data_IF_019071087310
#
_entry.id   IF_019071087310
#
_cell.length_a   1.000
_cell.length_b   1.000
_cell.length_c   1.000
_cell.angle_alpha   90.00
_cell.angle_beta   90.00
_cell.angle_gamma   90.00
#
_symmetry.space_group_name_H-M   'P 1'
#
loop_
_entity.id
_entity.type
_entity.pdbx_description
1 polymer ?
#
# COMPACT_ATOMS: atom_id res chain seq x y z
N UNK A 1 14.92 -22.69 -12.85
CA UNK A 1 13.60 -21.65 -12.62
C UNK A 1 14.45 -20.47 -12.17
N UNK A 2 15.10 -19.79 -13.08
CA UNK A 2 16.14 -18.69 -12.22
C UNK A 2 15.12 -17.70 -11.80
N UNK A 3 15.53 -17.33 -10.12
CA UNK A 3 15.06 -16.10 -9.27
C UNK A 3 14.94 -15.05 -9.93
N UNK A 4 14.47 -14.21 -10.61
CA UNK A 4 14.89 -12.62 -11.23
C UNK A 4 14.91 -12.03 -9.41
N UNK A 5 16.17 -12.06 -9.52
CA UNK A 5 16.67 -10.64 -8.35
C UNK A 5 16.34 -9.34 -8.72
N UNK A 6 15.78 -8.62 -7.68
CA UNK A 6 15.71 -7.35 -7.83
C UNK A 6 16.59 -6.22 -7.79
N UNK A 7 16.92 -5.43 -7.98
CA UNK A 7 18.00 -4.70 -8.37
C UNK A 7 17.93 -3.72 -6.74
N UNK A 8 19.29 -4.27 -6.00
CA UNK A 8 19.68 -3.77 -4.70
C UNK A 8 19.25 -1.85 -4.66
N UNK A 9 19.06 -1.44 -5.49
CA UNK A 9 18.50 -0.21 -5.51
C UNK A 9 17.22 0.06 -5.62
N UNK A 10 16.16 -1.07 -6.00
CA UNK A 10 14.71 -0.98 -5.35
C UNK A 10 14.44 -1.18 -3.93
N UNK A 11 15.22 -2.00 -3.15
CA UNK A 11 14.74 -1.86 -1.57
C UNK A 11 15.23 -0.80 -0.99
N UNK A 12 16.13 -0.33 -1.15
CA UNK A 12 16.96 0.90 -0.44
C UNK A 12 16.29 2.12 -1.00
N UNK A 13 15.89 2.42 -2.04
CA UNK A 13 14.53 3.18 -2.67
C UNK A 13 13.59 3.34 -1.72
N UNK A 14 12.91 2.35 -1.33
CA UNK A 14 11.74 2.23 -0.78
C UNK A 14 12.02 2.51 0.66
N UNK A 15 13.25 2.27 1.26
CA UNK A 15 13.33 2.89 2.61
C UNK A 15 14.04 4.11 2.98
N UNK A 16 14.56 4.97 1.88
CA UNK A 16 15.07 5.94 1.19
C UNK A 16 13.47 7.21 1.45
N UNK A 17 12.75 6.47 0.29
CA UNK A 17 11.01 7.28 1.11
C UNK A 17 10.50 6.98 1.97
N UNK A 18 10.61 6.08 2.84
CA UNK A 18 9.98 5.86 4.17
C UNK A 18 10.58 7.28 5.53
N UNK A 19 12.18 7.03 5.13
CA UNK A 19 13.14 8.05 5.61
C UNK A 19 12.83 8.85 5.72
N UNK A 20 12.59 9.65 4.25
CA UNK A 20 12.78 10.93 4.31
C UNK A 20 11.46 11.36 4.90
N UNK A 21 10.03 10.85 5.36
CA UNK A 21 8.90 10.97 5.33
C UNK A 21 9.05 10.80 7.09
N UNK A 22 9.66 9.90 7.69
CA UNK A 22 10.15 9.71 9.40
C UNK A 22 10.74 10.82 9.19
N UNK A 23 11.90 11.47 8.74
CA UNK A 23 12.85 12.42 9.13
C UNK A 23 11.71 13.82 9.11
N UNK A 24 10.76 13.62 8.14
CA UNK A 24 9.74 15.03 7.86
C UNK A 24 9.30 15.10 9.35
N UNK A 25 8.17 13.66 9.60
CA UNK A 25 7.35 13.74 10.58
C UNK A 25 8.36 14.01 11.66
N UNK A 26 9.73 13.47 12.54
CA UNK A 26 10.03 13.87 13.71
C UNK A 26 10.72 15.38 13.45
N UNK A 27 10.90 15.81 12.48
CA UNK A 27 11.27 17.50 12.36
C UNK A 27 9.97 18.10 13.00
N UNK A 28 8.78 17.92 12.14
CA UNK A 28 7.40 18.70 12.67
C UNK A 28 7.36 18.32 14.72
N UNK A 29 7.19 17.18 15.16
CA UNK A 29 6.94 16.95 16.24
C UNK A 29 8.28 17.43 17.12
N UNK A 30 9.33 17.48 16.91
CA UNK A 30 10.67 18.51 17.84
C UNK A 30 10.46 19.91 17.66
N UNK A 31 9.90 20.43 16.54
CA UNK A 31 10.20 21.95 16.39
C UNK A 31 8.43 22.75 16.10
N UNK A 32 8.08 21.80 15.92
CA UNK A 32 6.42 22.18 15.53
C UNK A 32 5.21 22.48 16.30
N UNK A 33 4.31 22.81 16.55
CA UNK A 33 3.44 22.63 17.30
C UNK A 33 2.73 21.25 17.85
N UNK A 34 3.39 19.93 17.25
CA UNK A 34 2.83 18.72 17.81
C UNK A 34 3.49 17.68 18.44
N UNK A 35 2.89 17.18 19.39
CA UNK A 35 3.67 16.32 20.35
C UNK A 35 3.47 14.80 19.75
N UNK A 36 4.38 14.13 19.33
CA UNK A 36 4.76 12.54 19.30
C UNK A 36 4.22 11.95 20.38
N UNK A 37 3.42 11.33 20.43
CA UNK A 37 3.23 10.17 21.35
C UNK A 37 4.31 9.00 20.97
N UNK A 38 5.13 8.91 21.88
CA UNK A 38 6.69 8.29 20.90
C UNK A 38 6.11 6.55 21.85
N UNK A 39 5.24 6.03 22.46
CA UNK A 39 5.10 5.12 23.34
C UNK A 39 4.54 4.34 22.22
N UNK A 40 3.57 5.29 21.34
CA UNK A 40 2.86 4.69 20.08
C UNK A 40 3.75 4.11 19.00
N UNK A 41 4.90 4.15 19.05
CA UNK A 41 5.93 4.38 17.38
C UNK A 41 6.84 3.01 17.71
N UNK A 42 6.70 2.86 19.21
CA UNK A 42 7.96 1.43 19.88
C UNK A 42 7.27 0.02 18.81
N UNK A 43 6.28 -0.03 19.28
CA UNK A 43 5.98 -1.76 18.89
C UNK A 43 6.15 -1.94 17.37
N UNK A 44 5.31 -0.56 16.46
CA UNK A 44 5.43 -0.64 15.01
C UNK A 44 7.25 -0.71 14.37
N UNK A 45 8.02 0.17 15.13
CA UNK A 45 9.72 0.27 14.98
C UNK A 45 10.16 -0.85 15.35
N UNK A 46 9.97 -1.63 16.28
CA UNK A 46 10.50 -3.06 16.82
C UNK A 46 9.91 -3.82 15.68
N UNK A 47 8.99 -3.90 15.21
CA UNK A 47 8.55 -4.67 14.04
C UNK A 47 9.17 -4.59 12.78
N UNK A 48 9.21 -3.65 12.21
CA UNK A 48 9.73 -2.99 11.14
C UNK A 48 11.43 -3.65 11.39
N UNK A 49 12.38 -3.28 12.23
CA UNK A 49 13.56 -3.53 12.39
C UNK A 49 13.66 -4.93 12.22
N UNK A 50 12.90 -6.10 13.39
CA UNK A 50 13.10 -7.34 13.29
C UNK A 50 12.78 -8.02 11.53
N UNK A 51 11.60 -7.15 11.19
CA UNK A 51 11.48 -8.01 9.73
C UNK A 51 12.52 -7.40 8.57
N UNK A 52 12.74 -5.84 8.27
CA UNK A 52 13.85 -5.56 7.69
C UNK A 52 15.35 -6.28 7.98
N UNK A 53 15.84 -6.53 8.84
CA UNK A 53 16.79 -7.16 9.66
C UNK A 53 16.63 -9.59 9.18
N UNK A 54 15.73 -9.82 9.64
CA UNK A 54 14.73 -10.88 8.96
C UNK A 54 15.08 -11.31 7.43
N UNK A 55 14.53 -10.20 6.54
CA UNK A 55 14.66 -9.82 5.56
C UNK A 55 16.09 -10.09 4.61
N UNK A 56 16.91 -9.07 5.54
CA UNK A 56 18.33 -9.46 5.18
C UNK A 56 18.96 -10.27 5.44
N UNK A 57 18.88 -11.02 6.57
CA UNK A 57 19.46 -12.74 6.92
C UNK A 57 19.10 -13.36 5.78
N UNK A 58 17.88 -13.47 5.69
CA UNK A 58 16.88 -14.61 4.73
C UNK A 58 17.58 -14.24 2.88
N UNK A 59 17.95 -13.20 3.05
CA UNK A 59 18.60 -12.55 1.14
C UNK A 59 20.08 -13.36 1.59
N UNK A 60 20.93 -12.60 2.28
CA UNK A 60 22.08 -12.03 2.29
C UNK A 60 22.81 -13.76 2.67
N UNK A 61 22.38 -14.51 3.77
CA UNK A 61 23.20 -15.30 4.42
C UNK A 61 22.28 -16.89 4.54
N UNK A 62 21.04 -16.89 4.13
CA UNK A 62 20.20 -18.33 3.50
C UNK A 62 20.15 -18.23 2.24
N UNK A 63 19.99 -17.40 1.58
CA UNK A 63 20.28 -16.76 -0.70
C UNK A 63 18.35 -17.14 -0.53
N UNK A 64 17.72 -17.36 0.33
CA UNK A 64 16.01 -17.25 0.64
C UNK A 64 15.38 -16.55 -0.16
N UNK A 65 15.35 -15.97 -1.12
CA UNK A 65 14.78 -14.70 -2.35
C UNK A 65 13.14 -14.23 -1.91
N UNK A 66 12.67 -15.54 -1.62
CA UNK A 66 10.90 -15.48 -0.98
C UNK A 66 10.61 -14.87 -0.20
N UNK A 67 10.89 -15.49 0.62
CA UNK A 67 10.71 -15.04 1.90
C UNK A 67 11.81 -13.97 2.65
N UNK A 68 13.04 -13.66 2.09
CA UNK A 68 13.46 -12.23 2.17
C UNK A 68 12.74 -11.13 2.03
N UNK A 69 12.28 -11.49 0.47
CA UNK A 69 11.42 -10.43 -0.26
C UNK A 69 9.89 -10.17 0.62
N UNK A 70 9.51 -11.35 1.49
CA UNK A 70 8.47 -10.94 2.15
C UNK A 70 8.63 -10.26 3.25
N UNK A 71 9.34 -10.77 4.27
CA UNK A 71 9.63 -9.84 4.90
C UNK A 71 10.23 -8.67 5.23
N UNK A 72 11.08 -8.55 4.27
CA UNK A 72 11.34 -6.98 3.80
C UNK A 72 10.55 -6.26 3.15
N UNK A 73 9.29 -6.48 2.31
CA UNK A 73 7.94 -5.72 2.03
C UNK A 73 6.98 -5.65 2.73
N UNK A 74 7.35 -6.46 3.93
CA UNK A 74 5.93 -6.21 5.08
C UNK A 74 6.71 -5.28 5.70
N UNK A 75 8.07 -5.72 6.43
CA UNK A 75 8.88 -4.33 7.22
C UNK A 75 8.65 -2.75 6.46
N UNK A 76 8.79 -3.00 4.69
CA UNK A 76 8.46 -1.49 4.89
C UNK A 76 7.25 -1.45 4.37
N UNK A 77 5.88 -2.01 4.86
CA UNK A 77 4.90 -1.58 4.93
C UNK A 77 4.65 -0.81 5.83
N UNK A 78 4.90 -1.48 7.11
CA UNK A 78 4.54 -1.36 8.65
C UNK A 78 5.08 0.14 8.64
N UNK A 79 6.57 -0.12 8.49
CA UNK A 79 7.44 1.34 8.45
C UNK A 79 6.82 2.65 8.30
N UNK A 80 6.18 2.15 6.60
CA UNK A 80 5.44 3.25 5.99
C UNK A 80 4.55 3.81 6.62
N UNK A 81 3.27 2.94 7.13
CA UNK A 81 2.10 2.99 8.45
C UNK A 81 2.33 3.98 8.85
N UNK A 82 3.67 3.50 9.67
CA UNK A 82 3.63 4.44 11.18
C UNK A 82 4.13 5.76 10.63
N UNK A 83 4.83 6.04 9.70
CA UNK A 83 5.33 7.30 9.48
C UNK A 83 3.86 7.71 8.64
N UNK A 84 3.62 7.29 7.73
CA UNK A 84 2.51 8.06 7.18
C UNK A 84 1.04 8.47 7.44
N UNK A 85 0.46 8.10 8.25
CA UNK A 85 -0.51 8.27 9.23
C UNK A 85 -0.66 9.40 9.91
N UNK A 86 0.72 9.71 10.96
CA UNK A 86 1.52 11.03 11.45
C UNK A 86 1.53 12.26 10.32
N UNK A 87 1.92 12.20 9.16
CA UNK A 87 2.21 12.89 7.57
C UNK A 87 1.00 13.04 7.60
N UNK A 88 -0.29 12.11 7.26
CA UNK A 88 -1.39 12.46 6.92
C UNK A 88 -1.93 13.66 8.18
N UNK A 89 -1.68 13.74 9.11
CA UNK A 89 -2.27 14.53 10.36
C UNK A 89 -1.63 15.92 10.18
N UNK A 90 -0.09 15.73 9.84
CA UNK A 90 0.28 17.12 9.86
C UNK A 90 -0.70 17.93 7.89
N UNK A 91 -0.62 17.40 7.48
CA UNK A 91 -1.40 17.85 6.06
C UNK A 91 -3.16 18.31 6.52
N UNK A 92 -3.64 17.27 7.88
CA UNK A 92 -4.89 18.00 7.59
C UNK A 92 -4.61 19.23 8.83
N UNK A 93 -4.02 19.57 9.50
CA UNK A 93 -3.75 20.85 10.08
C UNK A 93 -3.21 21.89 9.50
N UNK A 94 -2.82 21.59 8.54
CA UNK A 94 -2.45 22.78 7.38
C UNK A 94 -3.63 23.33 7.21
N UNK A 95 -5.01 23.62 7.56
CA UNK A 95 -6.63 24.00 7.45
C UNK A 95 -6.19 24.97 6.35
N UNK A 96 -5.59 24.34 4.96
CA UNK A 96 -6.67 24.77 4.15
C UNK A 96 -8.15 24.76 3.80
N UNK A 97 -8.90 25.76 3.13
CA UNK A 97 -9.79 25.48 2.52
C UNK A 97 -10.53 24.37 2.36
N UNK A 98 -11.88 24.28 2.93
CA UNK A 98 -12.84 23.11 2.49
C UNK A 98 -12.88 22.78 1.15
N UNK A 99 -13.02 21.75 0.33
CA UNK A 99 -13.33 21.61 -0.96
C UNK A 99 -14.64 20.82 -0.97
N UNK A 100 -15.55 20.49 0.24
CA UNK A 100 -16.59 19.53 -0.03
C UNK A 100 -17.46 20.09 -1.44
N UNK A 101 -17.87 21.40 -1.07
CA UNK A 101 -18.51 22.22 -1.44
C UNK A 101 -18.78 21.71 -3.26
N UNK A 102 -16.88 21.94 -3.90
CA UNK A 102 -16.84 21.55 -5.47
C UNK A 102 -16.69 20.30 -5.30
N UNK A 103 -16.76 19.15 -4.29
CA UNK A 103 -17.05 17.85 -4.75
C UNK A 103 -17.89 17.46 -4.42
N UNK A 104 -18.71 18.04 -3.94
CA UNK A 104 -20.48 18.06 -4.30
C UNK A 104 -20.87 17.90 -5.41
N UNK A 105 -20.61 19.32 -5.59
CA UNK A 105 -21.13 20.13 -7.09
C UNK A 105 -20.60 19.02 -7.72
N UNK A 106 -19.36 18.56 -8.20
CA UNK A 106 -19.04 17.52 -9.21
C UNK A 106 -19.79 15.68 -8.89
N UNK A 107 -20.10 15.67 -8.07
CA UNK A 107 -20.75 14.47 -7.59
C UNK A 107 -22.58 14.38 -8.25
N UNK A 108 -23.09 15.52 -7.81
CA UNK A 108 -24.36 16.08 -8.31
C UNK A 108 -24.27 16.53 -9.68
N UNK A 109 -23.47 16.81 -10.20
CA UNK A 109 -23.28 16.67 -11.80
C UNK A 109 -23.21 15.32 -12.42
N UNK A 110 -22.86 14.39 -11.63
CA UNK A 110 -22.70 12.84 -12.30
C UNK A 110 -23.72 12.07 -11.84
N UNK A 111 -25.11 13.16 -11.31
CA UNK A 111 -26.40 11.94 -11.14
C UNK A 111 -26.40 11.55 -9.62
N UNK A 112 -25.59 11.55 -8.82
CA UNK A 112 -25.38 11.15 -7.16
C UNK A 112 -26.44 11.69 -6.09
N UNK A 113 -27.09 11.12 -5.39
CA UNK A 113 -27.94 11.60 -4.82
C UNK A 113 -27.40 10.98 -3.15
N UNK A 114 -26.85 11.09 -2.69
CA UNK A 114 -26.45 11.19 -1.15
C UNK A 114 -27.67 10.74 -0.45
N UNK A 115 -28.43 11.65 0.05
CA UNK A 115 -29.79 10.86 1.00
C UNK A 115 -30.25 9.80 0.81
N UNK A 116 -30.57 9.93 -0.93
CA UNK A 116 -30.98 8.49 -1.66
C UNK A 116 -30.53 6.50 -1.18
N UNK A 117 -28.71 7.40 -1.68
CA UNK A 117 -27.92 6.12 -1.61
C UNK A 117 -27.76 5.76 -0.15
N UNK A 118 -27.67 6.38 0.82
CA UNK A 118 -27.32 6.33 2.47
C UNK A 118 -28.46 5.44 2.83
N UNK A 119 -30.11 6.74 2.34
CA UNK A 119 -31.14 5.90 3.45
C UNK A 119 -31.63 4.41 2.84
N UNK A 120 -31.04 3.56 1.25
CA UNK A 120 -31.32 2.48 0.66
C UNK A 120 -30.13 1.86 1.37
N UNK A 121 -28.87 1.92 1.36
CA UNK A 121 -28.12 1.40 1.70
C UNK A 121 -28.36 0.86 3.58
N UNK A 122 -28.95 1.99 4.32
CA UNK A 122 -28.69 1.52 5.80
C UNK A 122 -30.45 0.91 5.57
N UNK A 123 -31.08 0.67 5.08
CA UNK A 123 -31.97 -0.04 5.17
C UNK A 123 -32.34 -1.69 5.13
N UNK A 124 -30.99 -2.04 4.13
CA UNK A 124 -30.53 -3.23 3.96
C UNK A 124 -29.09 -3.95 4.66
N UNK A 125 -29.99 -4.63 5.80
CA UNK A 125 -29.00 -5.26 6.60
C UNK A 125 -27.85 -6.25 6.07
N UNK A 126 -27.93 -7.33 5.22
CA UNK A 126 -27.30 -7.45 4.68
C UNK A 126 -26.37 -7.43 4.05
N UNK A 127 -27.00 -6.06 3.00
CA UNK A 127 -26.07 -5.31 2.20
C UNK A 127 -24.96 -4.88 2.99
N UNK A 128 -25.43 -3.84 4.01
CA UNK A 128 -24.33 -3.23 4.81
C UNK A 128 -23.31 -4.17 5.42
N UNK A 129 -23.84 -5.73 5.61
CA UNK A 129 -22.59 -6.29 6.31
C UNK A 129 -21.94 -6.63 5.35
N UNK A 130 -21.91 -7.07 4.40
CA UNK A 130 -21.02 -7.40 3.07
C UNK A 130 -20.29 -6.05 2.72
N UNK A 131 -20.64 -5.13 2.75
CA UNK A 131 -19.92 -3.57 2.61
C UNK A 131 -19.29 -3.46 3.44
N UNK A 132 -19.38 -3.50 4.82
CA UNK A 132 -18.66 -3.00 5.73
C UNK A 132 -17.44 -4.33 5.54
N UNK A 133 -17.68 -5.53 5.36
CA UNK A 133 -16.86 -6.60 5.66
C UNK A 133 -15.38 -6.43 4.64
N UNK A 134 -16.85 -6.12 3.21
CA UNK A 134 -15.48 -5.27 1.91
C UNK A 134 -14.13 -4.26 2.15
N UNK A 135 -14.87 -3.35 3.10
CA UNK A 135 -14.47 -1.85 3.40
C UNK A 135 -13.46 -2.10 4.46
N UNK A 136 -13.60 -3.51 5.52
CA UNK A 136 -12.51 -3.34 6.77
C UNK A 136 -11.53 -4.41 6.31
N UNK A 137 -11.80 -5.00 5.07
CA UNK A 137 -10.79 -5.86 4.59
C UNK A 137 -9.72 -5.50 3.98
N UNK A 138 -9.20 -4.53 3.72
CA UNK A 138 -7.95 -3.30 3.70
C UNK A 138 -7.13 -4.17 4.31
N UNK A 139 -6.22 -3.91 5.23
CA UNK A 139 -5.50 -4.20 6.21
C UNK A 139 -5.34 -6.03 5.83
N UNK A 140 -6.41 -6.79 6.12
CA UNK A 140 -5.62 -8.12 5.42
C UNK A 140 -5.27 -8.41 3.71
N UNK A 141 -6.12 -7.35 3.29
CA UNK A 141 -5.83 -7.01 1.61
C UNK A 141 -3.83 -7.27 1.60
N UNK A 142 -3.99 -6.17 2.51
CA UNK A 142 -2.67 -5.69 1.64
C UNK A 142 -1.25 -6.67 2.65
N UNK A 143 -1.51 -7.48 3.48
CA UNK A 143 -0.78 -8.40 3.95
C UNK A 143 -0.40 -10.03 3.00
N UNK A 144 -2.46 -9.98 2.68
CA UNK A 144 -2.17 -11.39 1.65
C UNK A 144 -1.56 -10.81 0.60
N UNK A 145 -1.56 -9.84 0.07
CA UNK A 145 -1.38 -9.27 -1.14
C UNK A 145 0.37 -9.60 -1.39
N UNK A 146 0.91 -9.13 0.03
CA UNK A 146 2.69 -9.31 -0.04
C UNK A 146 2.86 -10.96 0.06
N UNK A 147 1.91 -11.64 1.18
CA UNK A 147 2.28 -13.40 1.22
C UNK A 147 1.90 -13.86 -0.54
N UNK A 148 0.92 -13.74 -1.37
CA UNK A 148 0.77 -14.03 -2.40
C UNK A 148 1.77 -14.34 -3.31
N UNK A 149 2.42 -12.67 -3.32
CA UNK A 149 2.93 -12.39 -4.18
C UNK A 149 4.07 -13.02 -3.90
N UNK A 150 5.07 -12.75 -2.80
CA UNK A 150 6.46 -13.20 -1.77
C UNK A 150 6.04 -15.03 -2.07
N UNK A 151 4.77 -15.54 -2.10
CA UNK A 151 4.74 -17.36 -2.09
C UNK A 151 5.11 -17.97 -3.54
N UNK A 152 3.89 -17.16 -4.28
CA UNK A 152 4.14 -17.54 -5.83
C UNK A 152 5.79 -16.62 -6.51
N UNK A 153 6.58 -16.39 -6.12
CA UNK A 153 7.58 -16.23 -6.78
C UNK A 153 8.03 -15.00 -7.48
N UNK A 154 6.68 -13.73 -7.38
CA UNK A 154 6.37 -13.30 -7.82
C UNK A 154 7.45 -11.58 -7.18
N UNK A 155 8.44 -11.83 -6.94
CA UNK A 155 8.96 -11.07 -6.16
C UNK A 155 9.34 -9.42 -6.96
N UNK A 156 9.56 -9.30 -8.50
CA UNK A 156 10.08 -7.92 -9.02
C UNK A 156 8.37 -7.08 -8.71
N UNK A 157 7.36 -8.43 -8.45
CA UNK A 157 5.85 -7.41 -8.77
C UNK A 157 5.32 -7.55 -7.72
N UNK A 158 6.04 -7.53 -6.41
CA UNK A 158 6.04 -7.15 -5.21
C UNK A 158 6.64 -6.51 -4.92
N UNK A 159 7.87 -5.73 -5.08
CA UNK A 159 8.60 -4.39 -5.28
C UNK A 159 8.37 -3.27 -5.64
N UNK A 160 7.43 -4.03 -7.11
CA UNK A 160 6.63 -2.55 -7.47
C UNK A 160 5.58 -2.52 -7.22
N UNK A 161 4.47 -3.43 -6.45
CA UNK A 161 3.43 -3.22 -5.26
C UNK A 161 4.20 -2.00 -4.52
N UNK A 162 4.98 -2.41 -3.74
CA UNK A 162 5.23 -1.59 -2.07
C UNK A 162 5.53 -0.32 -2.69
N UNK A 163 6.24 0.03 -3.78
CA UNK A 163 6.92 1.57 -4.24
C UNK A 163 5.34 2.08 -4.47
N UNK A 164 4.49 1.59 -5.47
CA UNK A 164 3.20 2.02 -6.03
C UNK A 164 2.33 2.60 -4.85
N UNK A 165 2.42 1.26 -3.57
CA UNK A 165 1.20 1.33 -2.29
C UNK A 165 2.24 2.68 -1.82
N UNK A 166 3.60 3.01 -1.52
CA UNK A 166 4.28 3.91 -0.99
C UNK A 166 3.69 5.39 -1.73
N UNK A 167 4.14 5.40 -3.12
CA UNK A 167 3.96 6.22 -3.59
C UNK A 167 2.07 7.14 -3.86
N UNK A 168 1.52 6.30 -4.07
CA UNK A 168 -0.29 6.24 -4.13
C UNK A 168 -0.30 7.26 -2.70
N UNK A 169 0.11 7.09 -1.61
CA UNK A 169 -0.21 7.19 -0.27
C UNK A 169 0.47 8.56 0.00
N UNK A 170 1.42 8.57 -0.56
CA UNK A 170 2.74 10.19 -0.24
C UNK A 170 1.64 11.09 -1.10
N UNK A 171 1.66 10.94 -2.66
CA UNK A 171 0.48 11.82 -3.55
C UNK A 171 -0.67 11.84 -2.76
N UNK A 172 -1.25 11.01 -2.24
CA UNK A 172 -2.69 11.10 -1.72
C UNK A 172 -2.94 12.52 -0.22
N UNK A 173 -1.75 11.98 0.18
CA UNK A 173 -1.64 12.73 1.56
C UNK A 173 -1.30 14.08 1.18
N UNK A 174 -0.27 14.18 -0.16
CA UNK A 174 0.38 15.63 -0.47
C UNK A 174 -0.94 16.64 -1.50
N UNK A 175 -1.98 15.63 -2.29
CA UNK A 175 -3.36 16.16 -2.52
C UNK A 175 -3.95 16.94 -1.43
N UNK A 176 -4.48 16.05 -0.12
CA UNK A 176 -5.00 16.33 0.74
C UNK A 176 -4.98 17.48 1.80
N UNK A 177 -3.70 18.29 1.27
CA UNK A 177 -3.35 19.51 2.02
C UNK A 177 -3.94 20.12 0.87
N UNK A 178 -3.73 20.15 -0.25
CA UNK A 178 -4.46 21.18 -1.12
C UNK A 178 -6.18 21.84 -1.50
N UNK A 179 -6.55 20.05 -1.35
CA UNK A 179 -7.83 19.46 -1.59
C UNK A 179 -8.39 19.33 -0.11
N UNK A 180 -8.74 19.32 0.86
CA UNK A 180 -8.93 18.79 2.21
C UNK A 180 -10.63 18.91 2.09
N UNK A 181 -10.95 17.77 2.70
CA UNK A 181 -12.44 17.87 2.71
C UNK A 181 -13.02 16.50 3.93
N UNK A 182 -14.21 16.90 4.32
CA UNK A 182 -14.31 15.88 5.11
C UNK A 182 -15.82 14.94 5.10
N UNK A 183 -16.20 14.89 3.81
CA UNK A 183 -16.64 14.17 2.96
C UNK A 183 -18.10 14.23 3.27
N UNK A 184 -19.27 13.37 1.72
CA UNK A 184 -20.71 13.94 2.07
C UNK A 184 -21.44 13.49 3.56
N UNK A 185 -20.67 12.31 4.20
CA UNK A 185 -21.64 12.02 5.35
C UNK A 185 -21.64 13.72 6.45
N UNK A 186 -20.60 14.07 7.03
CA UNK A 186 -20.52 15.19 7.08
C UNK A 186 -20.70 16.58 6.92
N UNK A 187 -20.38 16.81 5.42
CA UNK A 187 -20.61 18.50 4.99
C UNK A 187 -22.43 18.24 4.34
N UNK A 188 -23.06 17.10 4.36
CA UNK A 188 -24.31 17.16 3.87
C UNK A 188 -25.33 17.07 5.15
N UNK A 189 -24.58 16.74 6.15
CA UNK A 189 -25.49 16.08 7.43
C UNK A 189 -26.34 14.82 7.46
N UNK A 190 -25.84 13.94 6.43
CA UNK A 190 -26.45 12.41 5.91
C UNK A 190 -27.16 11.64 7.50
N UNK A 191 -27.06 12.39 8.49
CA UNK A 191 -27.08 11.50 9.69
C UNK A 191 -28.92 10.85 9.70
N UNK A 192 -29.65 12.07 9.28
CA UNK A 192 -31.07 12.24 9.39
C UNK A 192 -31.92 10.89 8.29
N UNK A 193 -30.94 10.62 6.98
CA UNK A 193 -31.38 10.09 5.79
C UNK A 193 -31.07 8.50 6.27
N UNK A 194 -30.22 8.35 7.49
CA UNK A 194 -29.98 7.14 7.68
C UNK A 194 -30.84 6.00 8.87
N UNK A 195 -30.77 4.85 8.10
CA UNK A 195 -31.90 4.14 8.93
C UNK A 195 -31.17 3.27 10.35
N UNK A 196 -31.77 2.97 11.38
CA UNK A 196 -30.95 2.41 12.51
C UNK A 196 -29.92 2.77 12.91
N UNK A 197 -29.55 3.81 13.17
CA UNK A 197 -28.55 4.62 13.43
C UNK A 197 -27.00 4.10 12.61
N UNK A 198 -27.20 3.80 11.29
CA UNK A 198 -26.15 3.65 10.58
C UNK A 198 -25.28 5.05 10.18
N UNK A 199 -23.77 4.96 10.54
CA UNK A 199 -22.86 5.51 10.70
C UNK A 199 -21.71 5.41 9.99
N UNK A 200 -20.74 5.66 8.85
CA UNK A 200 -19.87 5.31 8.22
C UNK A 200 -18.66 5.26 9.62
N UNK A 201 -17.23 4.08 8.59
CA UNK A 201 -16.98 3.95 10.10
C UNK A 201 -15.33 5.10 9.85
N UNK A 202 -14.82 6.15 9.33
CA UNK A 202 -14.90 7.21 9.35
C UNK A 202 -15.56 8.36 10.43
N UNK A 203 -16.53 8.20 10.92
CA UNK A 203 -17.46 9.16 11.79
C UNK A 203 -16.21 9.13 13.09
N UNK A 204 -15.70 8.21 13.66
CA UNK A 204 -14.51 8.58 14.57
C UNK A 204 -13.78 9.34 14.14
N UNK A 205 -12.85 9.26 13.44
CA UNK A 205 -11.80 10.40 12.70
C UNK A 205 -12.20 11.55 12.64
N UNK A 206 -13.58 11.94 12.79
CA UNK A 206 -14.27 13.61 12.32
C UNK A 206 -13.65 14.23 13.74
N UNK A 207 -13.69 14.16 14.54
CA UNK A 207 -12.90 14.80 15.86
C UNK A 207 -11.76 15.25 15.78
N UNK A 208 -11.10 14.26 15.16
CA UNK A 208 -9.70 14.40 15.25
C UNK A 208 -9.39 15.18 13.77
N UNK A 209 -9.64 15.10 13.09
CA UNK A 209 -9.53 16.02 11.45
C UNK A 209 -10.34 17.13 11.68
N UNK A 210 -11.14 17.35 13.03
CA UNK A 210 -12.14 18.81 12.85
C UNK A 210 -10.85 19.73 13.80
N UNK A 211 -10.24 18.14 15.22
CA UNK A 211 -9.04 19.03 16.15
C UNK A 211 -7.61 19.57 16.00
N UNK A 212 -7.59 18.83 14.46
CA UNK A 212 -6.40 18.83 13.94
C UNK A 212 -6.54 20.28 13.41
N UNK A 213 -7.44 20.65 12.70
CA UNK A 213 -7.33 21.88 12.16
C UNK A 213 -7.44 23.06 12.57
N UNK A 214 -8.64 22.91 13.25
CA UNK A 214 -8.62 24.06 15.14
C UNK A 214 -7.72 24.23 15.69
N UNK A 215 -6.55 23.41 15.73
CA UNK A 215 -5.35 23.37 16.74
C UNK A 215 -6.04 23.16 17.40
N UNK A 216 -6.89 22.27 18.55
CA UNK A 216 -7.28 21.75 19.76
C UNK A 216 -7.01 20.43 19.68
N UNK A 217 -6.23 19.84 19.26
CA UNK A 217 -5.69 18.71 18.88
C UNK A 217 -4.41 18.39 18.35
N UNK A 218 -3.39 18.46 19.24
CA UNK A 218 -1.62 18.52 18.77
C UNK A 218 -1.25 17.35 19.31
N UNK A 219 -1.53 16.22 19.64
CA UNK A 219 -1.20 14.70 19.65
C UNK A 219 -1.19 14.39 18.99
N UNK A 220 0.25 13.57 18.44
CA UNK A 220 -0.30 12.37 17.41
C UNK A 220 0.41 11.44 17.71
N UNK A 221 -0.13 10.30 17.45
CA UNK A 221 0.06 8.53 17.85
C UNK A 221 0.66 7.94 16.63
N UNK A 222 1.59 7.09 16.72
CA UNK A 222 1.90 6.20 15.78
C UNK A 222 1.39 5.17 15.26
N UNK A 223 0.51 4.38 16.32
CA UNK A 223 -0.32 2.96 16.14
C UNK A 223 -1.84 3.01 16.35
N UNK A 224 -2.35 4.26 16.69
CA UNK A 224 -3.87 3.97 16.99
C UNK A 224 -3.93 5.27 15.75
N UNK A 225 -3.29 5.71 14.70
CA UNK A 225 -4.04 6.30 14.31
C UNK A 225 -4.78 6.34 13.19
N UNK A 226 -6.44 7.00 13.36
CA UNK A 226 -7.09 6.78 11.83
C UNK A 226 -7.03 7.80 10.85
N UNK A 227 -7.22 6.59 9.53
CA UNK A 227 -7.28 7.37 8.40
C UNK A 227 -8.17 8.62 8.12
N UNK A 228 -7.72 9.90 7.96
CA UNK A 228 -8.05 11.24 8.01
C UNK A 228 -8.39 11.79 6.52
N UNK A 229 -7.60 10.79 5.24
CA UNK A 229 -7.82 11.25 4.15
C UNK A 229 -8.98 11.11 3.42
N UNK A 230 -9.80 12.40 3.16
CA UNK A 230 -10.75 11.97 2.06
C UNK A 230 -10.54 12.19 0.53
N UNK A 231 -9.64 13.18 -0.17
CA UNK A 231 -9.79 13.62 -1.32
C UNK A 231 -8.13 13.36 -1.44
N UNK A 232 -7.59 12.51 -2.53
CA UNK A 232 -8.42 11.40 -3.08
C UNK A 232 -8.42 10.22 -2.37
N UNK A 233 -9.46 9.06 -2.58
CA UNK A 233 -9.78 8.06 -2.08
C UNK A 233 -8.62 7.00 -1.69
N UNK A 234 -7.59 6.72 -1.18
CA UNK A 234 -6.98 5.94 -0.74
C UNK A 234 -7.63 4.62 -0.86
N UNK A 235 -8.67 4.12 0.02
CA UNK A 235 -9.51 2.61 0.05
C UNK A 235 -9.41 2.40 -1.23
N UNK A 236 -10.04 3.68 -2.94
CA UNK A 236 -10.50 3.03 -4.27
C UNK A 236 -8.56 3.00 -4.76
N UNK A 237 -7.54 3.80 -4.85
CA UNK A 237 -6.34 3.63 -4.88
C UNK A 237 -6.22 2.69 -4.62
N UNK A 238 -5.87 1.66 -3.35
CA UNK A 238 -5.39 0.43 -3.14
C UNK A 238 -6.31 -0.81 -3.19
N UNK A 239 -7.66 -0.68 -3.53
CA UNK A 239 -8.26 -1.49 -4.53
C UNK A 239 -7.82 -1.76 -5.62
N UNK A 240 -7.57 -0.99 -6.74
CA UNK A 240 -6.88 -1.23 -7.73
C UNK A 240 -5.35 -1.69 -7.33
N UNK A 241 -4.64 -1.27 -6.88
CA UNK A 241 -3.70 -2.00 -6.32
C UNK A 241 -3.58 -3.43 -6.14
N UNK A 242 -4.36 -3.82 -5.01
CA UNK A 242 -4.50 -5.44 -4.55
C UNK A 242 -4.96 -6.02 -5.95
N UNK A 243 -5.71 -5.47 -6.94
CA UNK A 243 -6.52 -6.33 -7.96
C UNK A 243 -5.53 -6.62 -9.07
N UNK A 244 -4.91 -5.10 -9.68
CA UNK A 244 -3.56 -5.26 -10.60
C UNK A 244 -2.58 -6.08 -9.91
N UNK A 245 -1.73 -6.33 -8.97
CA UNK A 245 -0.97 -6.65 -8.04
C UNK A 245 -1.10 -8.11 -8.51
N UNK A 246 -1.89 -8.84 -7.92
CA UNK A 246 -2.26 -10.25 -8.06
C UNK A 246 -3.08 -11.14 -9.28
N UNK A 247 -2.85 -9.89 -10.26
CA UNK A 247 -3.94 -10.14 -11.78
C UNK A 247 -3.20 -11.94 -12.40
N UNK A 248 -2.13 -11.38 -12.19
CA UNK A 248 -1.19 -12.67 -12.99
C UNK A 248 -1.43 -13.88 -12.15
N UNK A 249 -2.15 -14.08 -10.72
CA UNK A 249 -2.05 -15.40 -9.96
C UNK A 249 -3.73 -15.53 -10.06
N UNK A 250 -3.76 -16.62 -11.00
CA UNK A 250 -5.15 -17.42 -11.74
C UNK A 250 -6.03 -17.93 -10.58
N UNK A 251 -5.10 -18.96 -9.55
CA UNK A 251 -6.04 -19.20 -8.46
C UNK A 251 -6.93 -18.16 -7.39
N UNK A 252 -6.84 -16.83 -7.51
CA UNK A 252 -7.40 -15.71 -6.33
C UNK A 252 -7.59 -14.51 -6.98
N UNK A 253 -7.20 -14.47 -8.55
CA UNK A 253 -7.48 -12.94 -9.36
C UNK A 253 -9.00 -12.55 -9.07
N UNK A 254 -9.96 -13.24 -9.54
CA UNK A 254 -11.51 -12.93 -9.59
C UNK A 254 -12.10 -12.58 -8.02
N UNK A 255 -11.48 -13.37 -6.80
CA UNK A 255 -12.05 -13.48 -5.59
C UNK A 255 -11.35 -12.19 -5.30
N UNK A 256 -10.25 -11.70 -5.47
CA UNK A 256 -9.34 -10.54 -4.71
C UNK A 256 -10.37 -8.94 -5.78
N UNK A 257 -10.65 -9.22 -6.86
CA UNK A 257 -10.84 -8.31 -8.22
C UNK A 257 -12.44 -8.34 -7.88
N UNK A 258 -13.33 -9.17 -7.21
CA UNK A 258 -14.89 -9.03 -6.64
C UNK A 258 -14.78 -8.48 -5.67
N UNK A 259 -14.15 -8.99 -4.27
CA UNK A 259 -13.77 -8.12 -2.90
C UNK A 259 -13.38 -6.85 -3.24
N UNK A 260 -12.27 -6.31 -4.37
CA UNK A 260 -11.56 -4.91 -4.80
C UNK A 260 -13.12 -4.35 -5.23
N UNK A 261 -14.06 -4.58 -5.74
CA UNK A 261 -15.08 -3.93 -6.46
C UNK A 261 -16.29 -3.46 -5.38
N UNK A 262 -16.27 -5.02 -4.01
CA UNK A 262 -17.41 -4.32 -3.00
C UNK A 262 -16.59 -3.57 -2.34
N UNK A 263 -15.83 -3.23 -2.26
CA UNK A 263 -14.38 -1.83 -1.05
C UNK A 263 -15.04 -0.49 -2.11
N UNK A 264 -14.71 -0.71 -3.58
CA UNK A 264 -15.38 0.80 -4.11
C UNK A 264 -16.55 1.36 -4.25
N UNK A 265 -17.88 0.07 -3.74
CA UNK A 265 -19.11 0.38 -3.85
C UNK A 265 -19.59 0.49 -2.21
N UNK A 266 -18.04 0.73 -1.23
CA UNK A 266 -18.03 0.98 0.35
C UNK A 266 -18.02 2.19 0.54
N UNK A 267 -16.94 2.42 0.02
CA UNK A 267 -16.02 3.82 0.09
C UNK A 267 -17.17 4.69 0.38
N UNK A 268 -17.77 4.93 -0.46
CA UNK A 268 -18.76 6.36 -0.21
C UNK A 268 -19.94 6.22 1.16
N UNK A 269 -19.95 5.06 1.41
CA UNK A 269 -21.00 4.83 3.00
C UNK A 269 -20.31 4.25 3.64
N UNK A 270 -18.93 3.90 3.94
CA UNK A 270 -18.24 3.82 5.11
C UNK A 270 -17.10 4.53 5.14
N UNK A 271 -16.58 4.85 4.15
CA UNK A 271 -15.31 5.92 4.34
C UNK A 271 -15.63 7.52 4.05
N UNK A 272 -17.18 7.69 3.96
CA UNK A 272 -16.96 9.13 3.34
C UNK A 272 -16.60 9.87 2.21
N UNK A 273 -16.72 9.17 1.40
CA UNK A 273 -15.96 9.09 -0.15
C UNK A 273 -16.79 9.94 -0.87
N UNK A 274 -16.55 11.03 -1.52
CA UNK A 274 -17.15 11.91 -2.87
C UNK A 274 -16.61 10.59 -4.09
N UNK A 275 -18.12 10.25 -4.80
CA UNK A 275 -17.78 9.66 -6.40
C UNK A 275 -16.77 10.10 -7.20
N UNK A 276 -15.86 11.31 -7.15
CA UNK A 276 -14.87 11.67 -7.62
C UNK A 276 -13.84 11.59 -6.58
N UNK A 277 -13.79 11.38 -5.70
CA UNK A 277 -12.67 10.73 -4.30
C UNK A 277 -12.11 9.64 -5.14
N UNK A 278 -12.92 8.16 -5.23
CA UNK A 278 -13.02 7.29 -6.05
C UNK A 278 -11.84 7.25 -7.47
N UNK A 279 -12.59 8.02 -8.22
CA UNK A 279 -12.34 8.20 -9.59
C UNK A 279 -10.91 8.97 -9.38
N UNK A 280 -10.57 9.40 -8.46
CA UNK A 280 -8.84 10.25 -8.42
C UNK A 280 -8.20 9.33 -8.21
N UNK A 281 -8.90 8.87 -7.04
CA UNK A 281 -7.84 7.51 -6.42
C UNK A 281 -7.55 5.92 -7.43
N UNK A 282 -8.64 6.02 -8.28
CA UNK A 282 -8.01 5.09 -8.81
C UNK A 282 -7.42 5.09 -10.36
N UNK A 283 -7.42 6.44 -10.78
CA UNK A 283 -6.41 6.99 -11.74
C UNK A 283 -4.77 7.25 -11.04
N UNK A 284 -4.96 7.99 -9.86
CA UNK A 284 -3.75 7.81 -9.04
C UNK A 284 -3.21 6.29 -8.70
N UNK A 285 -3.99 5.54 -8.27
CA UNK A 285 -3.28 4.14 -8.05
C UNK A 285 -2.91 3.54 -9.81
N UNK A 286 -4.48 3.76 -10.71
CA UNK A 286 -3.58 3.35 -12.52
C UNK A 286 -2.12 4.05 -12.57
N UNK A 287 -1.44 5.25 -12.43
CA UNK A 287 -0.71 6.10 -12.72
C UNK A 287 0.26 5.24 -11.90
N UNK A 288 0.41 4.91 -10.45
CA UNK A 288 1.52 4.77 -10.09
C UNK A 288 1.92 3.27 -9.94
N UNK A 289 1.01 2.38 -10.48
CA UNK A 289 0.93 0.93 -10.77
C UNK A 289 1.87 1.34 -12.13
N UNK A 290 1.16 1.86 -13.24
CA UNK A 290 1.93 1.65 -14.70
C UNK A 290 3.57 1.89 -14.45
N UNK A 291 3.67 3.42 -13.83
CA UNK A 291 5.49 3.52 -13.57
C UNK A 291 6.04 2.79 -13.29
N UNK A 292 5.68 1.72 -12.01
CA UNK A 292 6.46 1.68 -11.28
C UNK A 292 6.43 -0.36 -11.93
N UNK A 293 5.74 -0.93 -12.20
CA UNK A 293 5.55 -1.81 -13.21
C UNK A 293 6.64 -1.68 -14.68
N UNK A 294 6.43 -1.02 -15.42
CA UNK A 294 7.67 -0.69 -16.22
C UNK A 294 8.84 -0.39 -15.93
N UNK A 295 9.09 0.17 -14.71
CA UNK A 295 10.41 0.51 -14.44
C UNK A 295 10.75 -0.99 -13.97
N UNK A 296 10.20 -1.77 -13.12
CA UNK A 296 10.72 -2.88 -12.63
C UNK A 296 10.74 -3.90 -13.63
N UNK A 297 9.85 -3.92 -14.76
CA UNK A 297 10.16 -4.64 -15.86
C UNK A 297 11.07 -4.56 -16.40
N UNK A 298 11.27 -3.17 -16.83
CA UNK A 298 12.50 -2.82 -17.93
C UNK A 298 13.65 -3.38 -17.31
N UNK A 299 13.73 -3.16 -16.04
CA UNK A 299 14.88 -3.02 -15.40
C UNK A 299 15.83 -4.65 -15.39
N UNK A 300 14.73 -5.59 -15.06
CA UNK A 300 14.28 -6.73 -14.97
C UNK A 300 14.67 -7.50 -16.37
N UNK A 301 14.35 -6.43 -16.78
CA UNK A 301 14.83 -7.70 -18.99
C UNK A 301 15.82 -6.70 -19.34
N UNK A 302 16.45 -5.93 -18.79
CA UNK A 302 18.21 -5.13 -18.84
C UNK A 302 18.99 -6.59 -17.89
N UNK A 303 18.85 -6.68 -16.91
CA UNK A 303 19.72 -7.38 -16.17
C UNK A 303 19.29 -9.15 -16.83
N UNK A 304 18.69 -9.19 -17.46
CA UNK A 304 18.60 -10.68 -18.57
C UNK A 304 19.76 -10.64 -19.83
N UNK A 305 19.58 -9.55 -20.48
CA UNK A 305 19.87 -9.24 -21.45
C UNK A 305 21.50 -9.69 -21.12
N UNK A 306 22.05 -8.55 -20.01
CA UNK A 306 23.49 -8.47 -19.37
C UNK A 306 23.99 -9.74 -19.40
N UNK A 307 22.83 -10.58 -18.69
CA UNK A 307 23.57 -12.10 -18.07
C UNK A 307 23.46 -12.94 -18.93
N UNK A 308 22.79 -12.78 -20.07
CA UNK A 308 23.07 -14.09 -21.36
C UNK A 308 24.43 -13.07 -22.21
N UNK A 309 24.95 -12.11 -22.17
CA UNK A 309 26.12 -11.39 -22.77
C UNK A 309 27.34 -11.93 -22.34
N UNK A 310 26.82 -11.64 -20.47
CA UNK A 310 28.00 -12.16 -19.94
C UNK A 310 28.46 -14.18 -19.93
N UNK A 311 27.08 -14.48 -20.45
CA UNK A 311 27.38 -16.05 -20.65
C UNK A 311 28.72 -16.51 -21.48
N UNK A 312 29.76 -17.51 -20.86
CA UNK A 312 31.23 -17.20 -21.98
C UNK A 312 29.96 -18.39 -23.40
N UNK A 313 31.10 -17.82 -24.23
CA UNK A 313 30.52 -18.33 -25.86
C UNK A 313 30.57 -20.06 -25.42
N UNK A 314 29.29 -20.61 -25.91
CA UNK A 314 29.44 -22.21 -26.65
C UNK A 314 30.34 -22.54 -27.18
N UNK A 315 31.36 -23.39 -26.64
CA UNK A 315 32.48 -24.33 -27.01
C UNK A 315 32.08 -24.83 -28.51
N UNK A 316 32.61 -24.82 -29.78
CA UNK A 316 32.12 -24.63 -31.13
C UNK A 316 31.90 -26.77 -31.08
N UNK A 317 32.37 -27.18 -30.06
CA UNK A 317 32.96 -28.78 -30.28
C UNK A 317 31.27 -29.26 -28.91
N UNK A 318 30.56 -29.88 -29.43
CA UNK A 318 29.74 -30.78 -28.79
C UNK A 318 30.27 -32.36 -28.74
N UNK A 319 31.21 -32.26 -28.22
CA UNK A 319 31.72 -33.65 -27.78
C UNK A 319 32.16 -33.41 -26.21
N UNK A 320 31.11 -34.12 -25.66
CA UNK A 320 31.32 -34.89 -24.17
C UNK A 320 32.78 -35.36 -24.18
N UNK A 321 34.09 -35.43 -23.50
CA UNK A 321 34.81 -35.79 -23.26
C UNK A 321 34.31 -36.98 -22.67
N UNK A 322 34.88 -38.46 -22.82
CA UNK A 322 34.16 -39.30 -21.57
C UNK A 322 34.89 -39.26 -20.46
N UNK A 323 34.98 -39.32 -19.50
CA UNK A 323 35.25 -38.43 -18.15
C UNK A 323 36.47 -40.60 -18.34
N UNK A 324 37.68 -39.95 -18.20
CA UNK A 324 38.67 -41.39 -17.74
C UNK A 324 38.60 -41.59 -16.66
N UNK A 325 38.62 -43.29 -16.51
CA UNK A 325 38.55 -43.67 -15.20
C UNK A 325 39.74 -43.59 -14.18
N UNK A 326 39.57 -43.03 -13.02
CA UNK A 326 40.86 -43.08 -12.54
C UNK A 326 41.19 -44.52 -11.74
N UNK A 327 41.60 -45.35 -12.23
CA UNK A 327 42.36 -46.85 -11.73
C UNK A 327 43.49 -46.92 -12.42
N UNK A 328 44.86 -46.64 -11.45
CA UNK A 328 45.71 -47.82 -11.57
C UNK A 328 46.67 -47.11 -10.09
N UNK A 329 46.31 -48.06 -8.90
CA UNK A 329 47.61 -48.05 -7.93
C UNK A 329 48.24 -49.04 -8.24
N UNK A 330 49.34 -49.19 -9.16
CA UNK A 330 50.33 -50.08 -8.65
C UNK A 330 50.56 -50.41 -7.55
N UNK A 331 50.37 -51.39 -7.04
CA UNK A 331 51.18 -52.33 -6.15
C UNK A 331 52.59 -52.64 -6.29
N UNK A 332 53.62 -52.25 -5.42
CA UNK A 332 54.70 -52.61 -5.65
C UNK A 332 54.81 -54.11 -4.49
N UNK A 333 55.47 -55.35 -5.11
CA UNK A 333 56.19 -56.36 -4.26
C UNK A 333 56.78 -55.82 -3.66
N UNK A 334 56.98 -56.15 -2.40
CA UNK A 334 58.04 -57.73 -1.51
C UNK A 334 57.33 -57.62 -0.39
#
# INVERSE_FOLDING_TARGET
>A
MMSHRPPPSAISAAWGMIGVVAFVVLAFGLFGPFKLEWRTFIVPAIATALLAGGGWYYRAIRHEERLGAILTSTGQIIGFAMVAAPLSYLAAASAFPLQDAVLNALDRRLGVDWPSMISFISQHSGLRQILMLAYGSFAVQTITTVLILGITGRVVRLYAFVHAFIATTLIAIVVSVLCPATGPWLFLDLRPAAANGFLPVTASSWPVFLGLRDGTLSAVQGLHSEGIITFPSLHAALAILFSVAVWPVKGVRWSVFGLNGLMLLASPAYGSHYLVDLIAGVLLAAVCWTTFARQFGATSMTLRLAAIDASPPLAPDGLLKPAQPAFSREVEPV
#
